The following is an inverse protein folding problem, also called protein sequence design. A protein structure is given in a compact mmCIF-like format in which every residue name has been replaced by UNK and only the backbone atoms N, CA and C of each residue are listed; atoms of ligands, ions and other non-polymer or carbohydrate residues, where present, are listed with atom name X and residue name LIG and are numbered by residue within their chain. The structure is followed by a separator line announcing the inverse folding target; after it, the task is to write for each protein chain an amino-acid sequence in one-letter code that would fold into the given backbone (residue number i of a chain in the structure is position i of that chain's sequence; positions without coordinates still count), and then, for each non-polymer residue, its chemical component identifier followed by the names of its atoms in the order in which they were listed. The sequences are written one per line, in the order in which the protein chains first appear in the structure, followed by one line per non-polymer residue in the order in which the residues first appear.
data_IF_784570945270
#
_entry.id   IF_784570945270
#
_cell.length_a   1.000
_cell.length_b   1.000
_cell.length_c   1.000
_cell.angle_alpha   90.00
_cell.angle_beta   90.00
_cell.angle_gamma   90.00
#
_symmetry.space_group_name_H-M   'P 1'
#
loop_
_entity.id
_entity.type
_entity.pdbx_description
1 polymer ?
#
# COMPACT_ATOMS: atom_id res chain seq x y z
N UNK A 1 -9.84 -6.63 -33.89
CA UNK A 1 -10.88 -7.04 -32.47
C UNK A 1 -12.35 -6.24 -32.12
N UNK A 2 -13.11 -7.95 -31.80
CA UNK A 2 -14.83 -6.85 -31.69
C UNK A 2 -14.99 -5.56 -30.95
N UNK A 3 -16.08 -4.88 -31.09
CA UNK A 3 -16.49 -3.85 -30.59
C UNK A 3 -17.10 -3.96 -29.48
N UNK A 4 -17.68 -5.20 -28.81
CA UNK A 4 -17.51 -5.89 -27.36
C UNK A 4 -16.01 -5.96 -26.98
N UNK A 5 -15.08 -6.28 -27.49
CA UNK A 5 -14.13 -6.53 -26.53
C UNK A 5 -13.55 -5.55 -26.10
N UNK A 6 -13.78 -3.89 -27.04
CA UNK A 6 -12.77 -3.05 -26.92
C UNK A 6 -13.78 -1.89 -25.79
N UNK A 7 -15.15 -2.12 -26.36
CA UNK A 7 -16.07 -1.58 -25.03
C UNK A 7 -15.79 -2.32 -23.62
N UNK A 8 -15.43 -3.41 -23.48
CA UNK A 8 -15.40 -4.15 -22.21
C UNK A 8 -13.85 -3.92 -21.70
N UNK A 9 -12.71 -3.67 -22.63
CA UNK A 9 -11.41 -3.04 -21.84
C UNK A 9 -11.90 -1.54 -21.60
N UNK A 10 -11.98 -1.16 -22.35
CA UNK A 10 -12.67 0.85 -22.55
C UNK A 10 -13.13 0.79 -20.84
N UNK A 11 -13.98 -0.04 -20.60
CA UNK A 11 -14.96 0.38 -19.30
C UNK A 11 -14.52 -0.51 -18.06
N UNK A 12 -13.39 -1.70 -18.33
CA UNK A 12 -12.27 -1.70 -17.32
C UNK A 12 -11.56 -1.18 -16.87
N UNK A 13 -10.87 -0.46 -17.98
CA UNK A 13 -9.89 0.86 -17.63
C UNK A 13 -10.61 2.23 -16.99
N UNK A 14 -12.03 1.81 -17.40
CA UNK A 14 -12.67 3.64 -16.22
C UNK A 14 -12.90 3.30 -15.14
N UNK A 15 -12.95 1.90 -14.70
CA UNK A 15 -13.52 1.51 -13.52
C UNK A 15 -11.94 1.13 -12.78
N UNK A 16 -11.32 0.76 -13.36
CA UNK A 16 -9.90 0.78 -12.68
C UNK A 16 -9.48 2.19 -12.07
N UNK A 17 -9.29 3.26 -12.86
CA UNK A 17 -9.07 4.78 -13.37
C UNK A 17 -10.06 5.07 -11.72
N UNK A 18 -11.44 5.23 -12.07
CA UNK A 18 -12.26 5.41 -10.61
C UNK A 18 -11.91 4.98 -9.65
N UNK A 19 -11.36 3.42 -9.42
CA UNK A 19 -10.92 2.94 -8.35
C UNK A 19 -9.71 3.45 -7.61
N UNK A 20 -8.80 4.16 -8.24
CA UNK A 20 -7.55 4.41 -8.20
C UNK A 20 -8.19 5.83 -7.63
N UNK A 21 -8.64 7.01 -8.58
CA UNK A 21 -9.25 8.12 -8.32
C UNK A 21 -9.98 8.06 -6.69
N UNK A 22 -10.86 7.23 -6.41
CA UNK A 22 -11.48 7.73 -5.01
C UNK A 22 -10.35 7.49 -4.16
N UNK A 23 -10.01 6.27 -4.01
CA UNK A 23 -8.76 5.94 -3.00
C UNK A 23 -7.74 7.21 -2.81
N UNK A 24 -7.50 7.56 -4.08
CA UNK A 24 -6.22 8.75 -3.63
C UNK A 24 -7.31 10.01 -3.73
N UNK A 25 -8.19 10.26 -3.92
CA UNK A 25 -8.84 11.16 -3.15
C UNK A 25 -9.78 11.35 -2.08
N UNK A 26 -9.52 10.37 -1.86
CA UNK A 26 -9.77 9.93 0.07
C UNK A 26 -8.40 10.22 1.28
N UNK A 27 -7.38 9.86 0.21
CA UNK A 27 -6.12 10.29 1.09
C UNK A 27 -5.73 11.87 1.04
N UNK A 28 -6.60 12.14 -0.29
CA UNK A 28 -6.29 13.74 -0.59
C UNK A 28 -6.87 14.63 0.58
N UNK A 29 -8.26 14.29 0.98
CA UNK A 29 -9.03 14.49 1.74
C UNK A 29 -8.66 14.42 3.12
N UNK A 30 -7.77 13.63 3.28
CA UNK A 30 -7.12 13.61 4.74
C UNK A 30 -5.98 14.43 4.98
N UNK A 31 -5.06 14.49 3.44
CA UNK A 31 -3.77 15.00 3.69
C UNK A 31 -3.90 16.04 2.01
N UNK A 32 -4.40 17.35 2.19
CA UNK A 32 -4.78 17.59 0.96
C UNK A 32 -3.09 18.42 0.50
N UNK A 33 -2.46 17.24 -0.18
CA UNK A 33 -1.01 17.73 -1.47
C UNK A 33 -1.47 18.42 -2.59
N UNK A 34 -0.67 19.04 -3.17
CA UNK A 34 -0.78 19.26 -4.75
C UNK A 34 -0.37 18.17 -5.58
N UNK A 35 0.51 17.45 -5.31
CA UNK A 35 0.94 16.04 -6.27
C UNK A 35 -0.26 15.29 -6.24
N UNK A 36 -1.07 15.03 -4.78
CA UNK A 36 -2.24 14.06 -4.74
C UNK A 36 -3.21 14.31 -5.74
N UNK A 37 -3.68 16.00 -5.06
CA UNK A 37 -4.65 16.48 -6.34
C UNK A 37 -4.85 16.23 -7.67
N UNK A 38 -3.15 16.52 -8.26
CA UNK A 38 -2.93 16.40 -9.37
C UNK A 38 -3.33 14.91 -9.95
N UNK A 39 -2.66 13.81 -8.76
CA UNK A 39 -2.64 12.08 -9.05
C UNK A 39 -4.45 11.89 -9.29
N UNK A 40 -5.09 12.57 -8.98
CA UNK A 40 -6.54 12.22 -7.91
C UNK A 40 -7.47 12.82 -9.28
N UNK A 41 -7.01 14.48 -9.86
CA UNK A 41 -7.67 14.85 -10.65
C UNK A 41 -7.33 13.88 -12.51
N UNK A 42 -6.22 13.61 -12.27
CA UNK A 42 -5.43 12.44 -13.42
C UNK A 42 -6.13 11.45 -13.39
N UNK A 43 -6.59 10.87 -12.61
CA UNK A 43 -7.29 9.51 -12.49
C UNK A 43 -8.63 9.79 -12.76
N UNK A 44 -9.53 10.55 -12.16
CA UNK A 44 -10.81 10.92 -12.48
C UNK A 44 -10.62 11.30 -13.97
N UNK A 45 -10.07 11.99 -14.83
CA UNK A 45 -10.04 12.58 -16.28
C UNK A 45 -10.18 11.16 -17.14
N UNK A 46 -8.91 10.20 -16.55
CA UNK A 46 -8.63 9.26 -17.46
C UNK A 46 -9.60 8.24 -17.30
N UNK A 47 -10.86 8.42 -15.88
CA UNK A 47 -11.63 7.38 -16.18
C UNK A 47 -12.82 8.11 -17.20
N UNK A 48 -13.00 9.15 -17.12
CA UNK A 48 -13.79 9.95 -17.86
C UNK A 48 -13.25 9.49 -19.35
N UNK A 49 -12.33 10.09 -19.85
CA UNK A 49 -11.64 9.89 -21.23
C UNK A 49 -11.87 8.43 -21.51
N UNK A 50 -11.87 7.20 -20.95
CA UNK A 50 -12.20 5.62 -21.07
C UNK A 50 -13.38 5.70 -21.42
N UNK A 51 -14.30 5.99 -20.63
CA UNK A 51 -16.08 5.97 -20.27
C UNK A 51 -16.55 6.45 -21.92
N UNK A 52 -16.16 7.19 -22.09
CA UNK A 52 -15.93 7.94 -23.03
C UNK A 52 -16.06 7.73 -24.72
N UNK A 53 -14.45 7.38 -24.62
CA UNK A 53 -13.78 6.76 -25.78
C UNK A 53 -14.34 5.16 -26.02
N UNK A 54 -15.05 4.88 -25.23
CA UNK A 54 -15.46 3.30 -25.20
C UNK A 54 -16.58 3.01 -26.08
N UNK A 55 -17.17 2.27 -27.15
CA UNK A 55 -17.90 2.28 -28.60
C UNK A 55 -19.19 2.85 -27.99
N UNK A 56 -19.68 2.45 -26.65
CA UNK A 56 -20.95 2.66 -26.10
C UNK A 56 -20.87 4.12 -25.45
N UNK A 57 -19.95 5.14 -25.03
CA UNK A 57 -19.69 5.97 -24.71
C UNK A 57 -19.79 7.11 -25.55
N UNK A 58 -19.00 6.74 -26.55
CA UNK A 58 -18.86 7.25 -27.93
C UNK A 58 -20.12 7.81 -28.74
N UNK A 59 -21.10 6.32 -29.25
CA UNK A 59 -22.00 6.86 -29.39
C UNK A 59 -23.09 7.43 -28.49
N UNK A 60 -23.02 7.11 -27.32
CA UNK A 60 -23.92 7.90 -26.52
C UNK A 60 -23.90 9.29 -26.49
N UNK A 61 -22.86 9.67 -26.60
CA UNK A 61 -22.58 11.07 -26.86
C UNK A 61 -22.98 11.87 -27.58
N UNK A 62 -22.17 11.29 -29.24
CA UNK A 62 -22.89 11.34 -30.52
C UNK A 62 -24.47 11.39 -30.83
N UNK A 63 -24.98 10.62 -30.20
CA UNK A 63 -26.56 10.48 -29.86
C UNK A 63 -27.08 11.86 -29.70
N UNK A 64 -26.23 11.89 -28.61
CA UNK A 64 -26.86 13.50 -27.51
C UNK A 64 -26.54 14.80 -28.10
N UNK A 65 -25.79 14.81 -29.15
CA UNK A 65 -25.17 15.94 -29.69
C UNK A 65 -25.57 16.15 -30.90
N UNK A 66 -26.06 15.06 -31.53
CA UNK A 66 -26.73 15.42 -33.21
C UNK A 66 -25.39 15.01 -33.84
N UNK A 67 -23.80 15.00 -33.47
CA UNK A 67 -22.90 14.99 -34.25
C UNK A 67 -22.18 14.03 -33.64
N UNK A 68 -21.87 12.71 -34.61
CA UNK A 68 -21.39 11.47 -34.04
C UNK A 68 -20.13 11.53 -33.76
N UNK A 69 -19.11 12.61 -34.14
CA UNK A 69 -17.31 12.99 -34.34
C UNK A 69 -17.28 13.82 -32.98
N UNK A 70 -18.73 14.70 -32.56
CA UNK A 70 -18.12 15.79 -31.33
C UNK A 70 -17.74 14.76 -29.78
N UNK A 71 -17.85 13.82 -30.29
CA UNK A 71 -17.28 12.84 -29.05
C UNK A 71 -15.75 12.91 -28.80
N UNK A 72 -15.24 12.65 -30.07
CA UNK A 72 -13.96 12.97 -30.26
C UNK A 72 -13.12 13.73 -29.44
N UNK A 73 -13.55 15.04 -29.90
CA UNK A 73 -12.55 16.17 -29.21
C UNK A 73 -12.39 16.25 -27.61
N UNK A 74 -13.57 15.81 -26.80
CA UNK A 74 -13.45 15.88 -25.38
C UNK A 74 -12.74 14.62 -24.85
N UNK A 75 -12.41 13.59 -25.59
CA UNK A 75 -11.59 12.77 -25.43
C UNK A 75 -9.71 13.18 -25.71
N UNK A 76 -9.72 13.70 -26.95
CA UNK A 76 -8.45 14.02 -27.00
C UNK A 76 -7.46 15.19 -26.11
N UNK A 77 -8.51 15.59 -26.19
CA UNK A 77 -8.75 17.03 -24.70
C UNK A 77 -8.11 16.37 -23.49
N UNK A 78 -9.26 15.57 -23.17
CA UNK A 78 -8.91 14.94 -22.12
C UNK A 78 -7.16 14.15 -22.00
N UNK A 79 -7.28 13.20 -22.82
CA UNK A 79 -6.17 12.40 -23.03
C UNK A 79 -4.88 13.75 -22.76
N UNK A 80 -4.88 14.62 -23.49
CA UNK A 80 -3.57 15.68 -23.74
C UNK A 80 -3.71 16.13 -22.31
N UNK A 81 -4.47 16.79 -21.69
CA UNK A 81 -4.71 16.82 -20.14
C UNK A 81 -4.13 15.99 -18.66
N UNK A 82 -4.70 14.89 -19.46
CA UNK A 82 -4.17 13.71 -18.47
C UNK A 82 -2.41 13.54 -18.59
N UNK A 83 -2.39 13.30 -19.37
CA UNK A 83 -0.54 13.55 -20.10
C UNK A 83 0.24 14.55 -19.84
N UNK A 84 -0.19 16.27 -19.97
CA UNK A 84 0.06 17.32 -19.18
C UNK A 84 0.02 17.19 -17.86
N UNK A 85 -0.85 16.88 -17.24
CA UNK A 85 -0.71 16.90 -15.69
C UNK A 85 -0.18 15.95 -15.20
N UNK A 86 0.64 14.38 -15.59
CA UNK A 86 1.81 13.23 -15.41
C UNK A 86 2.94 14.19 -16.03
N UNK A 87 3.02 15.35 -17.04
CA UNK A 87 4.73 16.20 -17.15
C UNK A 87 4.43 16.71 -15.75
N UNK A 88 3.37 17.85 -15.52
CA UNK A 88 3.43 18.97 -14.48
C UNK A 88 3.87 18.13 -13.45
N UNK A 89 3.03 16.90 -12.54
CA UNK A 89 3.56 15.95 -11.77
C UNK A 89 5.15 15.54 -11.44
N UNK A 90 5.65 15.27 -12.63
CA UNK A 90 6.99 15.01 -13.01
C UNK A 90 7.83 15.73 -12.77
N UNK A 91 7.50 17.24 -13.12
CA UNK A 91 8.17 18.68 -12.60
C UNK A 91 8.54 19.03 -10.85
N UNK A 92 7.01 18.44 -10.39
CA UNK A 92 7.15 18.26 -8.88
C UNK A 92 7.95 17.55 -8.08
N UNK A 93 8.01 16.23 -8.81
CA UNK A 93 8.20 15.36 -8.06
C UNK A 93 10.26 15.15 -8.35
N UNK A 94 10.66 15.75 -9.66
CA UNK A 94 12.25 16.02 -9.82
C UNK A 94 12.31 17.32 -10.61
N UNK A 95 12.45 18.22 -9.72
CA UNK A 95 12.74 19.78 -10.59
C UNK A 95 13.88 19.10 -11.04
N UNK A 96 13.93 20.22 -12.25
CA UNK A 96 14.92 20.32 -13.02
C UNK A 96 16.12 21.14 -12.14
N UNK A 97 15.46 22.04 -11.31
CA UNK A 97 16.40 22.87 -10.73
C UNK A 97 16.43 22.95 -9.21
N UNK A 98 16.76 21.82 -8.38
CA UNK A 98 16.45 21.71 -7.44
C UNK A 98 16.62 22.78 -5.73
N UNK A 99 17.67 23.97 -6.62
CA UNK A 99 17.86 24.79 -5.67
C UNK A 99 17.56 26.50 -6.13
N UNK A 100 16.49 26.29 -7.37
CA UNK A 100 15.41 27.90 -7.56
C UNK A 100 14.44 27.05 -7.88
N UNK A 101 13.79 27.01 -6.73
CA UNK A 101 12.19 26.92 -6.47
C UNK A 101 11.52 28.46 -7.56
N UNK A 102 11.78 29.56 -7.77
CA UNK A 102 11.29 30.31 -8.68
C UNK A 102 11.29 30.07 -10.12
N UNK A 103 12.19 29.42 -11.09
CA UNK A 103 12.59 28.78 -11.85
C UNK A 103 11.82 27.62 -12.37
N UNK A 104 11.74 26.65 -11.38
CA UNK A 104 10.73 25.74 -11.58
C UNK A 104 9.43 25.52 -11.62
N UNK A 105 9.00 27.08 -10.65
CA UNK A 105 7.84 27.80 -10.86
C UNK A 105 7.25 28.12 -12.32
N UNK A 106 8.76 28.83 -12.85
CA UNK A 106 8.03 29.48 -14.10
C UNK A 106 8.12 28.21 -15.31
N UNK A 107 8.76 26.85 -14.95
CA UNK A 107 8.99 26.05 -16.13
C UNK A 107 7.65 25.33 -15.57
N UNK A 108 6.85 25.08 -14.87
CA UNK A 108 5.60 24.55 -14.85
C UNK A 108 4.80 25.17 -15.27
N UNK A 109 4.61 26.92 -15.29
CA UNK A 109 3.49 27.72 -15.67
C UNK A 109 3.92 27.72 -17.04
N UNK A 110 4.67 27.59 -17.95
CA UNK A 110 5.06 27.77 -19.20
C UNK A 110 4.63 26.65 -19.60
N UNK A 111 4.60 25.01 -19.28
CA UNK A 111 4.48 24.40 -19.75
C UNK A 111 2.65 23.97 -19.33
N UNK A 112 2.03 24.40 -18.58
CA UNK A 112 0.25 24.49 -17.99
C UNK A 112 -0.18 25.67 -19.07
N UNK A 113 0.73 26.64 -19.56
CA UNK A 113 0.33 27.21 -20.60
C UNK A 113 0.22 26.46 -21.84
N UNK A 114 1.47 26.11 -22.33
CA UNK A 114 1.48 25.49 -24.22
C UNK A 114 0.38 24.32 -23.49
N UNK A 115 0.49 23.58 -22.61
CA UNK A 115 -1.08 22.49 -22.92
C UNK A 115 -2.13 23.75 -22.95
N UNK A 116 -2.41 24.39 -22.16
CA UNK A 116 -3.78 24.78 -22.05
C UNK A 116 -3.87 26.08 -23.75
N UNK A 117 -2.82 26.31 -24.41
CA UNK A 117 -2.96 27.04 -25.52
C UNK A 117 -3.33 25.71 -26.94
N UNK A 118 -2.57 24.78 -26.43
CA UNK A 118 -2.57 23.59 -27.42
C UNK A 118 -4.04 22.95 -27.47
N UNK A 119 -4.72 22.81 -26.31
CA UNK A 119 -6.29 22.51 -26.18
C UNK A 119 -6.97 24.10 -27.05
N UNK A 120 -6.44 25.10 -26.40
CA UNK A 120 -7.73 25.97 -27.37
C UNK A 120 -7.45 26.21 -29.19
N UNK A 121 -6.08 25.66 -29.46
CA UNK A 121 -6.16 25.20 -31.05
C UNK A 121 -6.53 23.91 -31.42
N UNK A 122 -6.37 23.30 -30.57
CA UNK A 122 -7.05 21.62 -31.01
C UNK A 122 -8.62 21.96 -31.15
N UNK A 123 -9.19 22.63 -30.38
CA UNK A 123 -11.15 22.92 -29.92
C UNK A 123 -10.72 23.63 -31.72
N UNK A 124 -10.70 24.98 -31.65
CA UNK A 124 -10.41 25.35 -32.92
C UNK A 124 -10.17 24.91 -34.33
N UNK A 125 -9.10 24.21 -34.40
CA UNK A 125 -8.82 23.49 -35.85
C UNK A 125 -10.27 22.41 -35.92
N UNK A 126 -10.68 21.86 -34.82
CA UNK A 126 -11.51 20.54 -34.29
C UNK A 126 -12.63 21.15 -34.75
N UNK A 127 -13.34 22.40 -34.77
CA UNK A 127 -14.36 22.93 -34.61
C UNK A 127 -14.44 23.79 -36.31
N UNK A 128 -13.56 24.32 -36.39
CA UNK A 128 -13.15 24.16 -38.32
C UNK A 128 -13.41 23.34 -39.12
N UNK A 129 -13.18 22.10 -38.91
CA UNK A 129 -12.86 21.13 -39.67
C UNK A 129 -14.39 20.39 -40.35
N UNK A 130 -14.39 20.28 -41.58
CA UNK A 130 -16.12 19.41 -42.31
C UNK A 130 -15.41 17.87 -42.30
N UNK A 131 -16.30 17.33 -41.09
CA UNK A 131 -16.29 16.49 -41.08
C UNK A 131 -17.25 15.29 -41.28
N UNK A 132 -16.66 14.31 -42.52
CA UNK A 132 -17.96 13.56 -43.39
C UNK A 132 -17.75 12.21 -42.77
N UNK A 133 -19.37 11.42 -42.80
CA UNK A 133 -18.91 10.02 -43.08
C UNK A 133 -19.23 9.46 -41.69
N UNK A 134 -19.28 8.20 -41.63
CA UNK A 134 -19.50 7.08 -40.24
C UNK A 134 -18.53 7.59 -38.86
N UNK A 135 -18.80 7.70 -37.87
CA UNK A 135 -17.57 8.49 -36.68
C UNK A 135 -17.46 6.61 -36.00
N UNK A 136 -15.77 6.06 -36.61
CA UNK A 136 -15.38 5.01 -35.85
C UNK A 136 -14.27 5.71 -34.97
N UNK A 137 -14.45 5.67 -33.69
CA UNK A 137 -13.16 6.09 -32.58
C UNK A 137 -12.26 5.95 -32.62
N UNK A 138 -11.53 4.11 -33.35
CA UNK A 138 -10.16 3.79 -33.15
C UNK A 138 -9.23 3.94 -34.36
N UNK A 139 -10.66 4.52 -36.06
CA UNK A 139 -10.31 5.09 -36.67
C UNK A 139 -10.04 6.39 -37.48
N UNK A 140 -10.60 7.45 -35.85
CA UNK A 140 -10.77 8.77 -36.48
C UNK A 140 -9.04 9.67 -36.89
N UNK A 141 -8.08 9.25 -36.49
CA UNK A 141 -7.12 9.73 -37.00
C UNK A 141 -6.80 9.38 -38.53
N UNK A 142 -7.28 8.25 -38.80
CA UNK A 142 -6.62 8.08 -40.32
C UNK A 142 -8.02 8.24 -41.32
N UNK A 143 -9.05 7.87 -40.75
CA UNK A 143 -10.31 8.23 -41.60
C UNK A 143 -10.86 9.61 -42.04
N UNK A 144 -10.06 10.67 -41.44
CA UNK A 144 -10.53 12.36 -41.14
C UNK A 144 -9.39 12.69 -41.85
N UNK A 145 -7.88 12.30 -41.98
CA UNK A 145 -6.80 13.07 -42.11
C UNK A 145 -6.41 13.61 -43.53
N UNK A 146 -7.55 13.72 -44.60
CA UNK A 146 -7.57 14.45 -45.62
C UNK A 146 -8.08 15.93 -45.23
N UNK A 147 -8.94 15.94 -44.01
CA UNK A 147 -9.12 17.46 -43.65
C UNK A 147 -7.95 18.34 -43.18
N UNK A 148 -7.92 19.71 -43.36
CA UNK A 148 -6.40 20.06 -42.91
C UNK A 148 -6.68 20.88 -41.59
N UNK A 149 -8.01 20.87 -41.34
CA UNK A 149 -8.17 21.09 -39.87
C UNK A 149 -7.91 20.02 -38.89
N UNK A 150 -8.12 19.06 -39.21
CA UNK A 150 -7.95 17.23 -38.24
C UNK A 150 -6.59 17.56 -38.38
N UNK A 151 -5.98 17.63 -39.59
CA UNK A 151 -3.97 17.61 -39.57
C UNK A 151 -3.92 18.36 -38.46
N UNK A 152 -4.25 19.47 -38.17
CA UNK A 152 -3.67 20.18 -37.01
C UNK A 152 -4.17 20.28 -35.45
N UNK A 153 -4.67 19.34 -35.67
CA UNK A 153 -5.11 18.79 -34.50
C UNK A 153 -4.70 17.87 -33.75
N UNK A 154 -4.72 17.17 -35.10
CA UNK A 154 -3.71 15.61 -34.80
C UNK A 154 -2.25 15.77 -34.44
N UNK A 155 -1.47 16.97 -35.07
CA UNK A 155 -0.36 17.43 -34.79
C UNK A 155 -0.13 17.95 -33.34
N UNK A 156 -1.05 18.80 -33.42
CA UNK A 156 -0.88 19.43 -31.75
C UNK A 156 -0.93 18.62 -30.53
N UNK A 157 -1.92 17.34 -30.45
CA UNK A 157 -1.83 16.81 -30.04
C UNK A 157 -0.57 15.79 -30.26
N UNK A 158 -0.31 15.08 -30.74
CA UNK A 158 0.40 13.91 -31.12
C UNK A 158 1.98 14.91 -30.57
N UNK A 159 2.24 16.22 -31.40
CA UNK A 159 3.67 16.86 -30.67
C UNK A 159 3.75 16.95 -29.16
N UNK A 160 2.54 17.48 -28.74
CA UNK A 160 2.12 18.02 -27.09
C UNK A 160 2.34 16.18 -26.19
N UNK A 161 1.58 15.31 -26.68
CA UNK A 161 1.71 13.74 -26.14
C UNK A 161 3.07 13.21 -26.18
N UNK A 162 4.10 13.73 -27.49
CA UNK A 162 5.26 13.39 -27.46
C UNK A 162 6.32 14.00 -26.27
N UNK A 163 5.96 15.57 -26.24
CA UNK A 163 6.92 16.20 -25.37
C UNK A 163 6.66 15.48 -24.02
N UNK A 164 5.00 15.79 -23.57
CA UNK A 164 4.81 15.11 -22.12
C UNK A 164 5.22 13.53 -22.20
N UNK A 165 5.54 12.57 -22.95
CA UNK A 165 5.66 11.06 -22.42
C UNK A 165 7.07 11.06 -22.61
N UNK A 166 7.70 11.80 -23.44
CA UNK A 166 9.40 12.02 -23.25
C UNK A 166 9.87 12.75 -21.97
N UNK A 167 9.64 14.24 -21.97
CA UNK A 167 9.97 14.61 -21.02
C UNK A 167 9.90 13.94 -19.50
N UNK A 168 8.51 13.12 -19.46
CA UNK A 168 8.25 12.52 -18.21
C UNK A 168 9.22 11.20 -18.00
N UNK A 169 9.22 10.12 -19.15
CA UNK A 169 10.48 9.16 -18.72
C UNK A 169 11.53 9.45 -18.89
N UNK A 170 12.13 10.94 -19.38
CA UNK A 170 13.60 11.09 -19.24
C UNK A 170 13.73 11.38 -17.84
N UNK A 171 12.70 12.19 -17.13
CA UNK A 171 13.30 12.86 -15.75
C UNK A 171 12.68 11.56 -14.85
N UNK A 172 12.06 10.48 -14.78
CA UNK A 172 11.78 9.27 -14.14
C UNK A 172 13.09 8.57 -13.66
N UNK A 173 13.76 8.57 -15.04
CA UNK A 173 15.14 7.95 -15.22
C UNK A 173 16.25 8.27 -14.46
N UNK A 174 16.12 9.98 -14.20
CA UNK A 174 16.71 10.69 -13.52
C UNK A 174 16.78 10.71 -11.74
N UNK A 175 15.47 10.14 -11.67
CA UNK A 175 14.84 10.62 -10.07
C UNK A 175 15.43 9.78 -9.41
N UNK A 176 16.09 10.54 -7.95
CA UNK A 176 16.38 9.41 -7.00
C UNK A 176 15.45 9.56 -6.06
N UNK A 177 14.84 8.27 -5.28
CA UNK A 177 14.30 8.27 -4.67
C UNK A 177 14.49 7.69 -3.42
N UNK A 178 14.43 8.02 -2.53
CA UNK A 178 14.64 7.82 -0.75
C UNK A 178 14.66 6.08 -0.42
N UNK A 179 13.90 5.34 -1.44
CA UNK A 179 13.29 3.77 -0.68
C UNK A 179 13.18 3.33 -2.10
N UNK A 180 13.66 2.22 -2.29
CA UNK A 180 13.79 1.06 -3.14
C UNK A 180 12.42 0.60 -3.55
N UNK A 181 11.51 0.95 -3.29
CA UNK A 181 9.78 0.47 -3.50
C UNK A 181 9.64 1.97 -4.40
N UNK A 182 10.23 2.87 -4.09
CA UNK A 182 9.54 4.03 -4.45
C UNK A 182 10.46 4.27 -5.75
N UNK A 183 11.75 4.06 -5.66
CA UNK A 183 12.58 3.82 -7.04
C UNK A 183 11.48 2.93 -8.07
N UNK A 184 11.48 1.81 -7.50
CA UNK A 184 10.54 0.77 -8.60
C UNK A 184 9.93 1.15 -8.91
N UNK A 185 8.56 2.07 -8.29
CA UNK A 185 7.56 2.45 -8.91
C UNK A 185 7.80 3.44 -10.09
N UNK A 186 8.81 4.58 -9.65
CA UNK A 186 9.20 5.60 -10.51
C UNK A 186 9.71 5.29 -12.01
N UNK A 187 10.41 3.91 -11.53
CA UNK A 187 11.17 3.34 -13.36
C UNK A 187 9.86 2.97 -13.83
N UNK A 188 8.82 2.01 -13.32
CA UNK A 188 7.67 1.81 -13.98
C UNK A 188 7.19 3.01 -14.66
N UNK A 189 6.73 4.04 -14.14
CA UNK A 189 5.93 4.60 -14.53
C UNK A 189 6.68 5.66 -15.58
N UNK A 190 8.14 5.62 -15.45
CA UNK A 190 8.70 6.06 -16.56
C UNK A 190 8.61 5.24 -17.67
N UNK A 191 9.00 3.73 -17.61
CA UNK A 191 8.48 2.61 -18.46
C UNK A 191 7.70 2.65 -19.17
N UNK A 192 6.25 3.20 -18.56
CA UNK A 192 4.62 3.37 -19.03
C UNK A 192 4.97 4.55 -19.84
N UNK A 193 5.30 5.78 -19.70
CA UNK A 193 5.55 6.77 -20.67
C UNK A 193 6.21 6.43 -22.15
N UNK A 194 7.10 5.53 -22.06
CA UNK A 194 7.54 5.24 -23.34
C UNK A 194 6.82 4.29 -23.99
N UNK A 195 6.01 3.53 -23.30
CA UNK A 195 5.33 2.41 -23.60
C UNK A 195 4.34 3.13 -24.06
N UNK A 196 3.75 4.00 -23.48
CA UNK A 196 2.54 5.14 -24.52
C UNK A 196 3.20 6.09 -25.65
N UNK A 197 4.70 6.08 -25.51
CA UNK A 197 4.92 6.88 -26.41
C UNK A 197 4.90 6.14 -27.88
N UNK A 198 5.05 4.48 -27.94
CA UNK A 198 4.45 3.79 -28.57
C UNK A 198 3.42 4.18 -29.48
N UNK A 199 2.01 4.71 -28.74
CA UNK A 199 1.19 5.64 -29.65
C UNK A 199 1.40 6.35 -31.07
N UNK A 200 2.54 6.92 -30.60
CA UNK A 200 3.00 8.15 -31.01
C UNK A 200 3.63 7.42 -32.65
N UNK A 201 4.52 6.41 -32.40
CA UNK A 201 5.33 5.56 -33.30
C UNK A 201 4.16 5.12 -34.14
N UNK A 202 3.45 4.99 -33.99
CA UNK A 202 2.39 3.95 -34.68
C UNK A 202 1.44 4.81 -35.51
N UNK A 203 0.85 6.05 -34.43
CA UNK A 203 -0.22 7.02 -35.37
C UNK A 203 0.17 7.65 -36.19
N UNK A 204 1.85 8.49 -36.23
CA UNK A 204 2.16 9.81 -37.15
C UNK A 204 2.36 8.83 -38.31
N UNK A 205 3.07 8.03 -38.21
CA UNK A 205 2.99 6.83 -40.28
C UNK A 205 2.39 7.05 -40.69
N UNK A 206 0.78 6.25 -39.92
CA UNK A 206 -0.39 5.90 -40.45
C UNK A 206 -1.54 7.06 -40.89
N UNK A 207 -1.05 8.42 -40.20
CA UNK A 207 -1.76 9.43 -40.40
C UNK A 207 -0.67 10.03 -41.67
N UNK A 208 0.33 10.22 -41.83
CA UNK A 208 0.93 10.46 -42.78
C UNK A 208 0.36 9.53 -44.04
N UNK A 209 0.73 9.00 -44.00
CA UNK A 209 -0.05 7.87 -44.99
C UNK A 209 -1.47 7.92 -45.72
N UNK A 210 -2.16 7.95 -44.26
CA UNK A 210 -3.91 8.40 -45.03
C UNK A 210 -4.13 9.60 -45.42
N UNK A 211 -3.02 10.98 -45.26
CA UNK A 211 -3.24 12.35 -45.60
C UNK A 211 -3.14 12.33 -47.11
N UNK A 212 -2.14 11.02 -47.44
CA UNK A 212 -1.40 11.16 -49.11
C UNK A 212 -2.45 10.00 -49.82
N UNK A 213 -3.53 9.24 -48.82
CA UNK A 213 -4.55 8.82 -49.36
C UNK A 213 -4.34 7.22 -49.43
N UNK A 214 -3.19 7.12 -48.55
CA UNK A 214 -2.76 5.45 -48.69
C UNK A 214 -2.99 5.01 -46.99
N UNK A 215 -4.25 4.27 -46.90
CA UNK A 215 -5.11 3.27 -45.78
C UNK A 215 -4.55 2.16 -45.63
N UNK A 216 -3.57 1.88 -45.97
CA UNK A 216 -2.55 0.60 -45.61
C UNK A 216 -2.12 0.31 -44.27
N UNK A 217 -1.79 1.60 -44.04
CA UNK A 217 -1.48 1.37 -42.36
C UNK A 217 -2.66 1.93 -41.07
N UNK A 218 -4.06 1.78 -41.94
CA UNK A 218 -5.07 1.87 -40.88
C UNK A 218 -4.96 0.96 -39.58
N UNK A 219 -4.62 0.03 -39.63
CA UNK A 219 -4.63 -1.03 -38.77
C UNK A 219 -3.51 -1.15 -37.76
N UNK A 220 -2.10 -0.04 -38.15
CA UNK A 220 -0.78 0.23 -37.02
C UNK A 220 -1.28 1.09 -36.21
N UNK A 221 -2.53 2.20 -36.36
CA UNK A 221 -3.34 2.83 -35.72
C UNK A 221 -4.30 2.40 -34.65
N UNK A 222 -4.49 0.80 -34.77
CA UNK A 222 -5.87 0.58 -34.15
C UNK A 222 -4.60 0.08 -32.86
N UNK A 223 -3.16 -0.75 -33.26
CA UNK A 223 -1.74 -1.45 -32.50
C UNK A 223 -1.45 -0.08 -31.64
N UNK A 224 -1.30 1.03 -32.38
CA UNK A 224 -1.37 2.10 -31.42
C UNK A 224 -2.26 2.82 -30.13
N UNK A 225 -3.31 2.26 -29.99
CA UNK A 225 -4.38 1.87 -28.84
C UNK A 225 -3.87 1.45 -27.72
N UNK A 226 -3.50 0.00 -28.32
CA UNK A 226 -3.40 -1.03 -27.68
C UNK A 226 -1.96 -0.33 -26.92
N UNK A 227 -0.71 0.09 -26.89
CA UNK A 227 0.13 0.75 -26.81
C UNK A 227 -0.32 2.02 -25.58
N UNK A 228 -1.35 2.82 -26.12
CA UNK A 228 -1.94 3.45 -24.65
C UNK A 228 -2.40 2.95 -24.10
N UNK A 229 -3.39 1.75 -23.90
CA UNK A 229 -4.00 1.00 -22.49
C UNK A 229 -2.77 0.25 -21.85
N UNK A 230 -1.71 -0.04 -22.52
CA UNK A 230 -0.98 -0.73 -21.52
C UNK A 230 0.07 -0.01 -21.13
N UNK A 231 0.51 1.73 -21.83
CA UNK A 231 0.96 2.52 -21.30
C UNK A 231 -0.22 2.83 -19.71
N UNK A 232 -1.01 2.70 -19.63
CA UNK A 232 -2.14 3.69 -18.78
C UNK A 232 -1.94 2.22 -17.24
N UNK A 233 -1.96 1.31 -18.00
CA UNK A 233 -1.76 0.26 -16.71
C UNK A 233 -0.81 0.09 -16.10
N UNK A 234 0.33 0.67 -16.96
CA UNK A 234 1.94 0.38 -16.28
C UNK A 234 2.16 2.19 -15.69
N UNK A 235 0.91 2.99 -15.69
CA UNK A 235 0.88 4.08 -15.18
C UNK A 235 -0.05 4.10 -13.78
N UNK A 236 -0.94 3.19 -14.05
CA UNK A 236 -1.78 3.20 -12.61
C UNK A 236 -0.51 2.39 -11.74
N UNK A 237 -0.14 1.13 -12.26
CA UNK A 237 0.78 1.08 -11.37
C UNK A 237 2.04 1.73 -10.63
N UNK A 238 2.59 2.56 -11.62
CA UNK A 238 4.28 2.96 -11.44
C UNK A 238 3.32 4.03 -10.40
N UNK A 239 1.93 5.20 -10.02
CA UNK A 239 1.11 5.80 -9.52
C UNK A 239 0.99 5.57 -8.45
N UNK A 240 0.26 4.14 -8.01
CA UNK A 240 -0.13 3.41 -7.16
C UNK A 240 0.49 2.22 -6.20
N UNK A 241 1.71 1.63 -7.01
CA UNK A 241 2.60 0.51 -6.87
C UNK A 241 3.17 0.41 -5.71
N UNK A 242 3.45 1.26 -4.71
CA UNK A 242 4.17 1.51 -3.91
C UNK A 242 3.62 1.81 -2.69
N UNK A 243 2.26 2.36 -2.83
CA UNK A 243 1.33 2.31 -1.79
C UNK A 243 0.22 1.24 -1.58
N UNK A 244 -0.08 0.32 -2.42
CA UNK A 244 -0.60 -0.80 -2.50
C UNK A 244 0.33 -1.58 -1.90
N UNK A 245 1.65 -1.89 -1.88
CA UNK A 245 2.27 -2.44 -1.32
C UNK A 245 2.64 -2.40 -0.10
N UNK A 246 2.69 -0.88 0.31
CA UNK A 246 3.06 -0.60 1.80
C UNK A 246 1.62 -1.20 2.44
N UNK A 247 0.74 -0.95 2.03
CA UNK A 247 -1.08 -1.09 2.59
C UNK A 247 -0.65 -2.40 2.28
N UNK A 248 -0.86 -3.47 1.57
CA UNK A 248 -0.37 -4.75 1.78
C UNK A 248 0.34 -5.55 2.56
N UNK A 249 1.56 -4.69 2.36
CA UNK A 249 2.84 -4.95 4.01
C UNK A 249 2.46 -4.85 5.33
N UNK A 250 1.46 -3.56 5.71
CA UNK A 250 0.87 -3.58 6.81
C UNK A 250 -0.17 -4.16 7.41
N UNK A 251 -0.94 -4.79 6.27
CA UNK A 251 -2.33 -5.41 6.25
C UNK A 251 -1.74 -7.02 6.78
N UNK A 252 -0.60 -7.24 6.16
CA UNK A 252 -0.04 -9.08 6.64
C UNK A 252 0.77 -8.70 7.60
N UNK A 253 1.28 -8.01 8.12
CA UNK A 253 1.70 -7.35 9.94
C UNK A 253 0.60 -7.33 10.64
N UNK A 254 -0.42 -6.42 10.51
CA UNK A 254 -1.28 -6.61 11.41
C UNK A 254 -2.08 -8.18 11.34
N UNK A 255 -2.46 -8.63 10.68
CA UNK A 255 -2.58 -10.49 10.16
C UNK A 255 -1.73 -11.32 11.77
N UNK A 256 -0.05 -10.66 11.18
CA UNK A 256 0.95 -11.81 12.08
C UNK A 256 1.38 -10.81 13.63
N UNK A 257 0.67 -9.73 13.76
CA UNK A 257 0.64 -9.32 15.20
C UNK A 257 -0.70 -9.29 16.04
N UNK A 258 -1.87 -10.10 14.98
CA UNK A 258 -2.98 -10.47 15.54
C UNK A 258 -2.70 -11.56 17.01
N UNK A 259 -2.48 -12.43 17.12
CA UNK A 259 -1.60 -13.47 17.91
C UNK A 259 -0.99 -12.91 19.42
N UNK A 260 -0.39 -11.99 19.55
CA UNK A 260 0.08 -11.26 20.38
C UNK A 260 -0.68 -10.30 20.61
N UNK A 261 -1.72 -9.69 20.24
CA UNK A 261 -2.31 -8.88 20.24
C UNK A 261 -3.73 -9.46 21.35
N UNK A 262 -3.76 -10.55 20.46
CA UNK A 262 -5.30 -11.26 21.59
C UNK A 262 -4.63 -11.84 23.10
N UNK A 263 -3.13 -12.27 22.97
CA UNK A 263 -2.55 -12.62 24.06
C UNK A 263 -2.48 -12.00 25.34
N UNK A 264 -1.96 -10.53 24.97
CA UNK A 264 -1.91 -9.37 25.56
C UNK A 264 -2.38 -8.30 26.34
N UNK A 265 -3.81 -7.94 25.19
CA UNK A 265 -4.69 -7.22 25.68
C UNK A 265 -5.96 -7.86 25.88
N UNK A 266 -6.76 -8.69 25.29
CA UNK A 266 -7.77 -9.54 25.06
C UNK A 266 -7.48 -10.76 26.08
N UNK A 267 -6.37 -10.85 26.96
CA UNK A 267 -6.15 -12.12 27.53
C UNK A 267 -5.59 -11.41 29.14
N UNK A 268 -5.61 -10.15 28.81
CA UNK A 268 -5.38 -8.83 30.31
C UNK A 268 -6.08 -8.20 30.83
N UNK A 269 -6.80 -7.34 30.04
CA UNK A 269 -7.96 -6.43 30.30
C UNK A 269 -8.62 -5.85 28.88
N UNK A 270 -9.86 -6.15 28.70
CA UNK A 270 -10.55 -5.71 27.95
C UNK A 270 -10.71 -4.55 28.19
N UNK A 271 -11.03 -3.78 29.17
CA UNK A 271 -10.74 -2.25 28.89
C UNK A 271 -9.73 -1.77 28.06
N UNK A 272 -8.54 -2.10 28.18
CA UNK A 272 -7.28 -1.82 27.16
C UNK A 272 -7.75 -1.92 25.26
N UNK A 273 -8.45 -2.91 25.62
CA UNK A 273 -8.59 -3.10 24.08
C UNK A 273 -9.87 -1.92 23.22
N UNK A 274 -9.49 -1.55 22.15
CA UNK A 274 -10.39 -0.76 21.56
C UNK A 274 -11.34 -1.28 20.92
N UNK A 275 -12.59 -1.94 21.39
CA UNK A 275 -13.18 -2.87 21.33
C UNK A 275 -13.77 -3.28 19.80
N UNK A 276 -13.35 -4.25 19.33
CA UNK A 276 -12.81 -4.55 18.34
C UNK A 276 -13.85 -4.68 17.46
N UNK A 277 -15.95 -4.87 17.79
CA UNK A 277 -16.72 -4.90 17.54
C UNK A 277 -17.23 -3.45 16.83
N UNK A 278 -16.79 -2.13 16.95
CA UNK A 278 -17.59 -1.44 16.57
C UNK A 278 -16.54 -0.74 15.29
N UNK A 279 -15.19 -1.49 14.86
CA UNK A 279 -14.44 -0.36 13.72
C UNK A 279 -14.15 -2.07 12.93
N UNK A 280 -14.75 -3.22 12.65
CA UNK A 280 -14.60 -3.75 11.48
C UNK A 280 -13.91 -3.22 9.82
N UNK A 281 -14.72 -2.32 10.07
CA UNK A 281 -14.53 -1.31 8.76
C UNK A 281 -13.58 -0.38 8.43
N UNK A 282 -12.81 0.11 9.67
CA UNK A 282 -12.08 1.49 9.90
C UNK A 282 -10.49 0.10 9.73
N UNK A 283 -10.73 -0.82 9.99
CA UNK A 283 -9.57 -1.92 9.96
C UNK A 283 -9.27 -1.99 8.49
N UNK A 284 -10.05 -2.04 7.82
CA UNK A 284 -9.58 -2.19 5.89
C UNK A 284 -9.45 -1.14 5.45
N UNK A 285 -9.87 0.08 5.74
CA UNK A 285 -9.27 1.55 5.38
C UNK A 285 -8.51 2.14 5.86
N UNK A 286 -8.32 2.20 7.33
CA UNK A 286 -7.17 3.04 7.77
C UNK A 286 -6.33 1.83 8.16
N UNK A 287 -5.37 0.72 7.44
CA UNK A 287 -4.85 0.17 7.70
C UNK A 287 -3.39 0.88 8.74
N UNK A 288 -2.74 1.87 8.12
CA UNK A 288 -1.22 2.17 8.90
C UNK A 288 -2.22 3.17 10.24
N UNK A 289 -3.15 3.40 10.24
CA UNK A 289 -3.55 3.80 11.87
C UNK A 289 -3.67 2.60 12.87
N UNK A 290 -4.70 2.08 11.75
CA UNK A 290 -5.00 0.60 13.08
C UNK A 290 -3.34 -0.16 13.35
N UNK A 291 -2.47 -0.30 12.55
CA UNK A 291 -1.32 -0.71 12.68
C UNK A 291 -0.68 -0.49 13.76
N UNK A 292 -0.25 0.92 13.88
CA UNK A 292 0.12 2.14 14.60
C UNK A 292 -0.24 1.91 16.35
N UNK A 293 -1.87 1.70 16.23
CA UNK A 293 -2.43 1.60 17.02
C UNK A 293 -2.65 0.15 17.99
N UNK A 294 -2.54 -0.71 17.41
CA UNK A 294 -2.21 -2.33 17.81
C UNK A 294 -0.86 -2.37 18.58
N UNK A 295 0.10 -1.48 17.66
CA UNK A 295 1.18 -1.84 18.37
C UNK A 295 1.49 -1.08 20.00
N UNK A 296 0.74 0.43 19.91
CA UNK A 296 0.77 0.87 21.43
C UNK A 296 0.33 0.05 22.36
N UNK A 297 -0.95 -0.55 21.67
CA UNK A 297 -1.81 -1.75 23.13
C UNK A 297 -1.32 -2.84 23.10
N UNK A 298 -0.46 -3.15 22.17
CA UNK A 298 0.31 -4.59 22.69
C UNK A 298 1.47 -3.93 23.45
N UNK A 299 2.40 -3.01 23.01
CA UNK A 299 2.92 -2.21 24.18
C UNK A 299 2.65 -1.97 25.61
N UNK A 300 1.49 -1.51 25.91
CA UNK A 300 0.69 -1.25 27.17
C UNK A 300 -0.03 -2.32 27.63
N UNK A 301 -0.30 -3.29 26.79
CA UNK A 301 -0.85 -4.58 27.85
C UNK A 301 1.08 -5.13 28.20
N UNK A 302 1.96 -5.43 27.31
CA UNK A 302 3.20 -5.97 27.83
C UNK A 302 3.80 -5.15 29.04
N UNK A 303 3.72 -3.96 29.34
CA UNK A 303 3.86 -3.11 30.43
C UNK A 303 2.88 -3.53 31.38
N UNK A 304 1.67 -3.83 31.21
CA UNK A 304 0.54 -4.08 32.43
C UNK A 304 0.96 -5.36 32.87
N UNK A 305 1.34 -6.01 32.23
CA UNK A 305 2.15 -7.81 32.44
C UNK A 305 3.48 -7.92 33.71
N UNK A 306 3.98 -6.29 33.53
CA UNK A 306 5.16 -6.36 34.40
C UNK A 306 5.42 -7.10 35.19
N UNK A 307 4.46 -6.84 36.27
CA UNK A 307 4.32 -7.25 37.59
C UNK A 307 4.28 -8.70 37.75
N UNK A 308 3.45 -9.72 36.42
CA UNK A 308 3.66 -11.22 36.80
C UNK A 308 4.63 -11.39 35.98
N UNK A 309 5.65 -10.78 35.36
CA UNK A 309 6.85 -12.03 34.29
C UNK A 309 7.82 -12.26 35.57
N UNK A 310 8.15 -13.40 35.10
CA UNK A 310 9.51 -13.63 35.93
C UNK A 310 10.67 -14.77 34.72
N UNK A 311 12.00 -14.42 35.52
CA UNK A 311 13.20 -15.35 34.40
C UNK A 311 12.47 -16.86 34.19
N UNK A 312 12.03 -16.96 34.90
CA UNK A 312 11.90 -18.90 34.96
C UNK A 312 11.90 -19.56 33.42
N UNK A 313 10.87 -18.97 32.56
CA UNK A 313 10.53 -19.75 31.35
C UNK A 313 11.63 -19.24 30.19
N UNK A 314 12.69 -18.07 30.41
CA UNK A 314 13.57 -17.83 30.05
C UNK A 314 14.57 -18.46 29.85
N UNK A 315 14.99 -18.79 31.12
CA UNK A 315 15.85 -20.04 31.75
C UNK A 315 15.92 -21.73 31.01
N UNK A 316 14.68 -21.38 31.47
CA UNK A 316 14.21 -22.92 30.68
C UNK A 316 14.28 -23.12 28.92
N UNK A 317 14.05 -22.38 27.84
CA UNK A 317 13.56 -21.90 27.01
C UNK A 317 15.41 -21.73 26.75
N UNK A 318 16.12 -21.75 27.17
CA UNK A 318 17.93 -21.31 27.02
C UNK A 318 18.55 -22.74 26.73
N UNK A 319 17.97 -23.01 28.39
CA UNK A 319 18.52 -24.48 28.13
C UNK A 319 18.21 -25.35 27.31
N UNK A 320 16.68 -25.60 27.29
CA UNK A 320 16.22 -26.61 25.67
C UNK A 320 16.46 -26.05 24.71
N UNK A 321 16.98 -24.91 24.39
CA UNK A 321 17.97 -24.60 22.85
C UNK A 321 19.24 -25.41 23.12
N UNK A 322 19.91 -25.16 24.05
CA UNK A 322 21.50 -25.37 24.48
C UNK A 322 21.52 -27.01 23.95
N UNK A 323 20.27 -28.02 24.62
CA UNK A 323 20.28 -29.52 24.71
C UNK A 323 19.94 -29.49 22.96
N UNK A 324 19.27 -29.02 22.56
CA UNK A 324 18.96 -28.95 21.08
C UNK A 324 20.12 -29.58 20.37
N UNK A 325 21.15 -28.10 20.62
CA UNK A 325 22.58 -28.00 20.50
C UNK A 325 23.22 -28.98 20.04
N UNK A 326 23.12 -29.82 21.61
CA UNK A 326 24.10 -30.57 21.98
C UNK A 326 23.44 -32.01 21.74
N UNK A 327 22.26 -32.17 21.18
CA UNK A 327 21.58 -33.71 21.22
C UNK A 327 20.51 -33.52 19.74
N UNK A 328 20.80 -34.07 18.57
CA UNK A 328 20.37 -34.18 17.14
C UNK A 328 18.66 -35.00 17.80
N UNK A 329 18.92 -35.61 18.51
CA UNK A 329 17.19 -36.64 18.38
C UNK A 329 16.48 -35.27 19.19
N UNK A 330 16.99 -34.74 20.16
CA UNK A 330 16.09 -33.48 20.45
C UNK A 330 16.03 -32.56 19.79
N UNK A 331 16.72 -32.17 18.78
CA UNK A 331 16.37 -31.08 17.96
C UNK A 331 15.68 -31.22 16.71
N UNK A 332 15.51 -32.48 16.23
CA UNK A 332 14.43 -33.21 15.69
C UNK A 332 13.14 -32.87 16.17
N UNK A 333 12.91 -33.58 17.25
CA UNK A 333 11.64 -33.54 18.30
C UNK A 333 11.27 -32.13 17.64
N UNK A 334 12.09 -30.93 17.54
CA UNK A 334 11.61 -29.81 18.09
C UNK A 334 11.68 -28.58 16.49
N UNK A 335 12.23 -29.84 15.77
CA UNK A 335 11.99 -29.25 14.44
C UNK A 335 13.44 -27.70 14.25
N UNK A 336 14.06 -27.99 14.89
CA UNK A 336 15.22 -27.01 14.44
C UNK A 336 16.38 -26.88 13.77
N UNK A 337 16.69 -26.10 13.12
CA UNK A 337 18.34 -26.33 12.42
C UNK A 337 19.44 -26.76 12.58
N UNK A 338 20.09 -27.57 12.25
CA UNK A 338 21.49 -27.73 12.80
C UNK A 338 22.34 -26.28 13.80
N UNK A 339 21.74 -25.11 13.55
CA UNK A 339 22.63 -24.36 13.40
C UNK A 339 21.71 -23.18 15.02
N UNK A 340 20.79 -23.99 15.44
CA UNK A 340 19.78 -23.38 16.22
C UNK A 340 18.78 -22.51 15.23
N UNK A 341 18.33 -21.46 16.49
CA UNK A 341 17.51 -20.65 16.23
C UNK A 341 18.60 -18.97 16.22
N UNK A 342 18.26 -18.07 15.18
CA UNK A 342 19.11 -17.17 14.91
C UNK A 342 19.05 -16.19 16.34
N UNK A 343 20.08 -15.79 16.45
CA UNK A 343 20.07 -14.36 18.22
C UNK A 343 18.67 -14.06 18.21
N UNK A 344 18.44 -13.32 17.38
CA UNK A 344 16.82 -12.51 17.42
C UNK A 344 15.26 -13.15 17.65
N UNK A 345 15.59 -14.75 16.86
CA UNK A 345 14.66 -15.68 16.93
C UNK A 345 14.79 -16.33 18.71
N UNK A 346 15.20 -16.27 19.09
CA UNK A 346 16.05 -16.76 20.36
C UNK A 346 15.75 -15.71 21.21
N UNK A 347 15.63 -14.77 21.22
CA UNK A 347 14.92 -13.46 21.99
C UNK A 347 13.93 -13.11 21.58
N UNK A 348 13.32 -13.02 20.82
CA UNK A 348 11.45 -13.11 20.54
C UNK A 348 10.69 -14.74 21.30
N UNK A 349 11.18 -15.82 20.98
CA UNK A 349 11.15 -16.82 21.64
C UNK A 349 10.86 -16.96 23.16
N UNK A 350 12.10 -16.53 23.55
CA UNK A 350 12.56 -16.44 25.20
C UNK A 350 11.31 -15.14 25.68
N UNK A 351 11.21 -14.25 24.94
CA UNK A 351 9.93 -12.93 25.09
C UNK A 351 8.83 -14.10 24.96
N UNK A 352 8.32 -14.34 24.08
CA UNK A 352 6.98 -15.34 23.89
C UNK A 352 6.83 -15.86 24.70
N UNK A 353 7.87 -16.76 25.53
CA UNK A 353 7.49 -17.90 26.72
C UNK A 353 7.33 -16.90 27.78
N UNK A 354 7.99 -15.72 28.77
CA UNK A 354 7.68 -14.87 29.35
C UNK A 354 6.65 -14.45 29.36
N UNK A 355 6.02 -13.81 28.37
CA UNK A 355 4.80 -12.70 28.53
C UNK A 355 3.79 -14.22 28.32
N UNK A 356 3.69 -15.10 27.70
CA UNK A 356 2.83 -16.71 28.41
C UNK A 356 2.87 -16.62 29.12
N UNK A 357 3.59 -17.08 29.80
CA UNK A 357 3.83 -17.22 31.14
C UNK A 357 2.81 -16.45 32.44
N UNK A 358 3.09 -14.94 32.09
CA UNK A 358 3.02 -13.79 32.60
C UNK A 358 1.30 -13.54 32.73
N UNK A 359 0.91 -14.09 31.75
CA UNK A 359 -0.73 -14.02 31.18
C UNK A 359 -1.63 -15.40 31.76
N UNK A 360 -0.56 -16.02 32.13
CA UNK A 360 -1.25 -17.27 32.84
C UNK A 360 -1.59 -17.16 34.12
N UNK A 361 0.06 -16.50 34.89
CA UNK A 361 0.02 -16.12 36.46
C UNK A 361 -1.23 -14.83 36.41
N UNK A 362 -1.14 -13.82 35.64
CA UNK A 362 -2.53 -12.89 35.41
C UNK A 362 -3.98 -13.66 35.87
N UNK A 363 -4.46 -14.69 35.06
CA UNK A 363 -5.59 -15.20 34.78
C UNK A 363 -6.02 -15.99 35.74
N UNK A 364 -4.71 -16.79 36.06
CA UNK A 364 -5.13 -17.76 37.47
C UNK A 364 -5.11 -16.04 38.69
N UNK A 365 -4.50 -15.33 38.79
CA UNK A 365 -4.74 -14.73 40.19
C UNK A 365 -5.70 -14.04 39.57
N UNK A 366 -6.52 -13.34 38.81
CA UNK A 366 -7.84 -12.80 38.53
C UNK A 366 -9.16 -13.96 38.66
N UNK A 367 -8.81 -14.91 38.61
CA UNK A 367 -10.21 -15.59 38.78
C UNK A 367 -9.78 -16.43 40.29
N UNK A 368 -8.39 -16.08 40.65
CA UNK A 368 -8.74 -16.40 42.43
C UNK A 368 -9.32 -15.35 43.42
N UNK A 369 -8.85 -14.29 42.67
CA UNK A 369 -9.53 -12.77 43.10
C UNK A 369 -11.19 -12.48 42.61
N UNK A 370 -11.77 -13.10 42.22
CA UNK A 370 -13.13 -13.02 41.38
C UNK A 370 -14.00 -14.17 42.28
N UNK A 371 -12.73 -14.63 42.69
CA UNK A 371 -13.57 -15.94 43.91
C UNK A 371 -13.40 -15.12 45.01
N UNK A 372 -12.59 -14.23 45.60
CA UNK A 372 -12.00 -13.94 46.90
C UNK A 372 -12.19 -12.13 47.17
N UNK A 373 -13.13 -11.90 45.97
CA UNK A 373 -13.78 -10.09 45.93
C UNK A 373 -14.79 -9.61 47.10
N UNK A 374 -14.25 -10.29 48.16
CA UNK A 374 -14.45 -9.54 50.05
C UNK A 374 -12.88 -9.62 50.69
N UNK A 375 -11.99 -9.29 49.89
CA UNK A 375 -10.81 -8.59 51.02
C UNK A 375 -9.79 -7.98 50.29
N UNK A 376 -9.27 -7.10 50.22
CA UNK A 376 -8.00 -6.46 50.78
C UNK A 376 -6.99 -6.86 49.37
N UNK A 377 -7.04 -5.42 48.81
CA UNK A 377 -5.69 -4.66 47.70
C UNK A 377 -4.35 -4.65 48.80
N UNK A 378 -3.41 -5.29 48.11
CA UNK A 378 -2.27 -5.48 48.75
C UNK A 378 -1.05 -5.01 47.25
N UNK A 379 -0.34 -4.26 47.31
CA UNK A 379 0.95 -4.02 47.32
C UNK A 379 1.68 -4.62 46.15
N UNK A 380 2.12 -3.62 45.38
CA UNK A 380 3.20 -3.90 44.52
C UNK A 380 4.65 -4.35 44.90
N UNK A 381 5.53 -5.71 44.46
CA UNK A 381 7.04 -5.70 44.22
C UNK A 381 7.68 -4.97 43.36
N UNK A 382 8.38 -4.28 43.67
CA UNK A 382 9.99 -3.84 42.85
C UNK A 382 10.46 -4.34 42.32
N UNK A 383 11.11 -4.53 40.87
CA UNK A 383 12.55 -5.14 40.92
C UNK A 383 12.82 -6.14 39.88
N UNK A 384 12.20 -6.31 38.13
CA UNK A 384 12.94 -6.85 37.24
C UNK A 384 13.23 -6.15 36.39
N UNK A 385 13.75 -7.06 35.30
CA UNK A 385 14.61 -6.46 34.19
C UNK A 385 14.10 -5.47 33.41
N UNK A 386 14.89 -4.29 32.87
CA UNK A 386 14.40 -3.40 31.77
C UNK A 386 13.79 -3.58 30.96
N UNK A 387 12.90 -3.67 30.26
CA UNK A 387 12.26 -4.06 28.92
C UNK A 387 12.62 -3.04 27.67
N UNK A 388 13.01 -4.08 26.69
CA UNK A 388 13.47 -3.02 26.15
C UNK A 388 12.00 -1.94 25.28
N UNK A 389 12.22 -0.70 24.72
CA UNK A 389 11.40 -0.10 24.02
C UNK A 389 11.27 1.67 24.17
N UNK A 390 12.70 2.05 25.43
CA UNK A 390 12.76 3.30 25.58
C UNK A 390 13.10 4.45 23.97
N UNK A 391 14.42 3.61 23.63
CA UNK A 391 14.94 4.20 22.11
C UNK A 391 15.13 3.37 21.19
N UNK A 392 14.12 2.37 20.67
CA UNK A 392 14.08 1.66 19.56
C UNK A 392 13.21 2.24 18.59
N UNK A 393 13.86 2.05 17.14
CA UNK A 393 13.28 2.62 16.31
C UNK A 393 12.19 2.35 15.65
N UNK A 394 10.85 2.70 15.52
CA UNK A 394 9.59 2.04 15.34
C UNK A 394 9.42 1.14 14.32
N UNK A 395 10.43 0.99 13.66
CA UNK A 395 10.52 -0.37 12.67
C UNK A 395 10.85 -1.21 13.02
N UNK A 396 11.88 -1.28 13.96
CA UNK A 396 12.60 -2.25 14.68
C UNK A 396 11.87 -2.68 15.54
N UNK A 397 11.07 -1.51 16.07
CA UNK A 397 10.09 -2.56 17.16
C UNK A 397 8.77 -3.35 16.49
N UNK A 398 8.53 -2.89 15.69
CA UNK A 398 7.67 -3.68 14.83
C UNK A 398 8.11 -5.10 14.33
N UNK A 399 9.16 -5.29 13.80
CA UNK A 399 9.74 -6.33 13.30
C UNK A 399 9.92 -7.16 14.61
N UNK A 400 10.40 -6.96 15.65
CA UNK A 400 10.53 -7.56 17.47
C UNK A 400 9.34 -8.08 17.68
N UNK A 401 8.28 -6.96 17.43
CA UNK A 401 6.69 -7.61 18.08
C UNK A 401 6.59 -8.79 16.81
N UNK A 402 6.84 -8.56 15.47
CA UNK A 402 6.09 -9.97 14.90
C UNK A 402 6.89 -10.98 14.67
N UNK A 403 8.43 -11.08 15.50
CA UNK A 403 8.84 -11.86 15.78
C UNK A 403 8.67 -12.59 17.56
N UNK A 404 8.04 -12.03 17.62
CA UNK A 404 7.36 -12.38 19.00
C UNK A 404 6.03 -13.08 19.02
N UNK A 405 5.37 -12.86 17.96
CA UNK A 405 4.03 -12.38 17.88
C UNK A 405 3.93 -14.46 17.13
N UNK A 406 4.99 -14.36 16.41
CA UNK A 406 5.18 -15.62 15.51
C UNK A 406 5.97 -17.15 16.45
N UNK A 407 6.48 -16.53 17.81
CA UNK A 407 7.51 -17.60 18.50
C UNK A 407 6.16 -17.84 19.59
N UNK A 408 4.90 -17.29 19.51
CA UNK A 408 4.07 -17.73 20.54
C UNK A 408 3.71 -18.68 20.40
N UNK A 409 3.73 -19.70 19.15
CA UNK A 409 3.18 -21.33 19.00
C UNK A 409 4.64 -22.07 18.68
N UNK A 410 5.81 -21.86 18.85
CA UNK A 410 6.82 -22.32 18.91
C UNK A 410 6.88 -23.40 19.57
N UNK A 411 7.18 -24.85 19.20
CA UNK A 411 7.04 -25.99 20.35
C UNK A 411 8.20 -25.65 21.47
N UNK A 412 9.12 -25.30 21.39
CA UNK A 412 10.16 -24.96 22.34
C UNK A 412 9.65 -24.04 23.58
N UNK A 413 8.70 -23.06 23.00
CA UNK A 413 7.82 -22.27 23.84
C UNK A 413 7.05 -22.58 24.88
N UNK A 414 6.29 -24.11 24.14
CA UNK A 414 5.31 -24.53 24.67
C UNK A 414 6.17 -25.52 25.58
N UNK A 415 7.16 -25.88 25.42
CA UNK A 415 7.85 -27.04 26.39
C UNK A 415 8.53 -26.36 27.41
N UNK A 416 8.99 -25.48 27.18
CA UNK A 416 9.60 -24.30 28.73
C UNK A 416 8.16 -24.00 29.74
N UNK A 417 7.47 -23.94 28.90
CA UNK A 417 5.96 -23.33 30.01
C UNK A 417 5.43 -24.59 30.53
N UNK A 418 5.22 -25.95 29.77
CA UNK A 418 5.03 -27.35 30.72
C UNK A 418 5.77 -27.65 31.98
N UNK A 419 7.15 -27.15 31.40
CA UNK A 419 8.54 -27.74 32.58
C UNK A 419 8.20 -26.51 34.22
N UNK A 420 7.67 -25.13 33.54
CA UNK A 420 7.59 -24.17 34.53
C UNK A 420 6.43 -24.64 35.74
N UNK A 421 5.11 -25.08 35.12
CA UNK A 421 4.11 -25.51 35.70
C UNK A 421 4.62 -26.55 36.99
N UNK A 422 5.01 -27.49 36.87
CA UNK A 422 4.89 -28.40 37.79
C UNK A 422 5.80 -28.03 39.44
N UNK A 423 7.10 -26.98 38.62
CA UNK A 423 7.52 -26.59 39.80
C UNK A 423 6.96 -25.40 40.83
N UNK A 424 6.10 -24.52 40.27
CA UNK A 424 5.54 -23.62 40.93
C UNK A 424 4.08 -24.53 41.99
N UNK A 425 3.86 -25.70 41.56
CA UNK A 425 2.84 -26.35 42.14
C UNK A 425 3.33 -26.78 43.53
N UNK A 426 4.54 -27.16 43.41
CA UNK A 426 5.23 -27.84 44.36
C UNK A 426 5.73 -26.61 45.39
N UNK A 427 6.36 -25.42 44.52
CA UNK A 427 6.62 -24.25 46.05
C UNK A 427 5.41 -23.62 46.61
N UNK A 428 4.06 -24.14 45.56
CA UNK A 428 2.95 -23.16 46.56
C UNK A 428 2.26 -24.57 47.30
N UNK A 429 2.62 -26.28 47.35
CA UNK A 429 2.44 -27.27 48.09
C UNK A 429 3.20 -27.13 49.19
N UNK A 430 4.53 -26.73 48.95
CA UNK A 430 5.38 -26.53 50.47
C UNK A 430 5.14 -25.25 50.88
N UNK A 431 4.77 -23.87 50.70
CA UNK A 431 4.72 -22.90 51.27
C UNK A 431 3.16 -22.79 53.25
N UNK A 432 2.20 -23.90 52.32
CA UNK A 432 1.39 -24.02 53.41
C UNK A 432 1.21 -24.95 54.60
N UNK A 433 2.41 -25.91 54.16
CA UNK A 433 3.48 -26.81 55.48
C UNK A 433 3.98 -25.84 56.27
N UNK A 434 3.61 -25.77 57.53
CA UNK A 434 4.19 -25.45 58.82
C UNK A 434 4.60 -23.54 58.99
N UNK A 435 3.02 -23.13 59.20
CA UNK A 435 3.26 -22.18 60.55
C UNK A 435 3.70 -23.44 61.87
N UNK A 436 4.61 -23.36 62.53
CA UNK A 436 5.21 -23.75 63.88
C UNK A 436 4.12 -23.29 65.03
N UNK A 437 3.18 -23.82 65.53
CA UNK A 437 2.32 -23.42 66.69
C UNK A 437 3.74 -23.31 67.90
N UNK A 438 3.72 -21.74 68.28
CA UNK A 438 4.31 -21.41 69.05
C UNK A 438 3.92 -21.85 70.78
N UNK A 439 5.06 -22.24 71.44
CA UNK A 439 4.39 -23.40 72.64
C UNK A 439 4.32 -21.82 73.33
N UNK A 440 2.98 -22.26 74.08
CA UNK A 440 2.47 -20.87 75.21
C UNK A 440 3.13 -22.13 76.60
N UNK A 441 3.88 -20.80 77.40
CA UNK A 441 4.18 -21.15 78.55
C UNK A 441 3.59 -20.57 79.28
N UNK A 442 2.83 -21.34 79.45
CA UNK A 442 1.99 -20.76 81.20
C UNK A 442 3.01 -21.20 82.25
N UNK A 443 2.65 -20.19 83.36
CA UNK A 443 3.60 -20.20 84.60
C UNK A 443 2.89 -21.21 85.67
#
# INVERSE_FOLDING_TARGET
MSEHAVTVLYLLMASMFFAVASWKGSAFVREPTPPLALMTINFVLGGVVYAVASPLGYRTLGSVSGRPWLATLPIYVGILLCYGSMQLLTLLWAPAHPGEPQRSRRTIRAWALAYSVSVAIMCAAFLAAELEGPADPLRFNTQQADDPGVLVFLAVFLAMLTCGTLSTWHRTRQAEAESEPVEHALRWFGRSMLITFGYVVCSVPAIIAAATGHHQLDSVGVLGALFGVAGCVGTCYGMSGAAISAWLRERRDIAGLQPLWDLVVVGVDDELSFSPARSSLNRYINVRWTLHRMIIEILDGIRGLRKWATDEPAQILIALHQNCLANDAVRARYRLAPEGMPPAELEAAVTAAILRHAVRRHQAKTTQQAGVAQAATLASPQGLAAIPGAKTAAAEERRRLLGVARALDHPLVEAALLCVTPASEAEQAGGHATAPLKPHHGR
#
